data_IF_281763280252
#
_entry.id   IF_281763280252
#
_cell.length_a   1.000
_cell.length_b   1.000
_cell.length_c   1.000
_cell.angle_alpha   90.00
_cell.angle_beta   90.00
_cell.angle_gamma   90.00
#
_symmetry.space_group_name_H-M   'P 1'
#
loop_
_entity.id
_entity.type
_entity.pdbx_description
1 polymer ?
#
# COMPACT_ATOMS: atom_id res chain seq x y z
N UNK A 1 -14.39 14.84 -3.52
CA UNK A 1 -13.60 16.14 -2.38
C UNK A 1 -14.41 17.40 -2.39
N UNK A 2 -14.82 18.00 -1.30
CA UNK A 2 -15.93 18.75 -1.18
C UNK A 2 -15.54 20.02 -0.42
N UNK A 3 -14.20 19.83 0.58
CA UNK A 3 -13.60 20.77 1.07
C UNK A 3 -12.32 20.07 1.13
N UNK A 4 -11.10 21.17 1.46
CA UNK A 4 -9.71 20.92 2.25
C UNK A 4 -9.74 19.37 3.15
N UNK A 5 -8.71 18.61 3.28
CA UNK A 5 -8.62 17.89 3.62
C UNK A 5 -6.99 17.47 4.79
N UNK A 6 -7.06 17.41 5.69
CA UNK A 6 -5.65 16.83 5.88
C UNK A 6 -5.22 15.57 5.83
N UNK A 7 -4.16 14.98 5.71
CA UNK A 7 -4.19 13.89 5.09
C UNK A 7 -2.60 13.43 5.98
N UNK A 8 -2.34 12.21 6.27
CA UNK A 8 -0.86 11.87 6.79
C UNK A 8 -0.13 10.51 5.60
N UNK A 9 0.49 10.71 5.40
CA UNK A 9 1.47 9.67 4.90
C UNK A 9 2.36 9.07 5.99
N UNK A 10 2.32 8.30 5.95
CA UNK A 10 3.22 7.37 7.12
C UNK A 10 4.61 6.73 6.73
N UNK A 11 5.66 6.98 7.18
CA UNK A 11 6.91 6.51 6.77
C UNK A 11 7.59 6.04 8.17
N UNK A 12 7.30 4.55 8.69
CA UNK A 12 7.65 3.86 9.36
C UNK A 12 8.48 2.65 9.32
N UNK A 13 9.35 2.43 10.44
CA UNK A 13 8.88 0.73 10.44
C UNK A 13 8.35 -0.29 11.04
N UNK A 14 7.95 -1.37 10.76
CA UNK A 14 7.21 -2.25 11.55
C UNK A 14 7.95 -2.86 12.52
N UNK A 15 7.29 -3.33 13.49
CA UNK A 15 7.96 -4.23 14.44
C UNK A 15 7.78 -5.25 13.68
N UNK A 16 9.52 -5.79 12.87
CA UNK A 16 9.73 -6.91 11.98
C UNK A 16 9.52 -7.97 12.65
N UNK A 17 8.38 -8.58 11.53
CA UNK A 17 7.72 -9.83 11.84
C UNK A 17 6.94 -10.25 13.02
N UNK A 18 6.51 -8.97 13.67
CA UNK A 18 5.58 -8.74 14.95
C UNK A 18 4.72 -8.33 14.83
N UNK A 19 3.19 -9.21 14.38
CA UNK A 19 2.23 -8.46 13.87
C UNK A 19 1.01 -7.68 15.12
N UNK A 20 1.10 -8.30 16.08
CA UNK A 20 0.37 -7.82 17.12
C UNK A 20 1.27 -6.42 17.76
N UNK A 21 2.38 -6.43 17.68
CA UNK A 21 3.38 -5.35 17.93
C UNK A 21 3.35 -4.21 17.08
N UNK A 22 3.53 -4.45 16.29
CA UNK A 22 3.15 -3.45 14.82
C UNK A 22 1.67 -2.97 14.62
N UNK A 23 0.83 -3.73 14.98
CA UNK A 23 -0.33 -2.91 15.09
C UNK A 23 -0.21 -2.16 16.14
N UNK A 24 0.05 -2.57 17.38
CA UNK A 24 0.14 -1.30 18.45
C UNK A 24 0.69 -0.01 18.05
N UNK A 25 2.02 -0.19 17.17
CA UNK A 25 2.77 0.78 16.98
C UNK A 25 2.36 1.98 15.82
N UNK A 26 0.85 1.08 14.59
CA UNK A 26 0.61 1.62 14.20
C UNK A 26 -0.62 2.59 14.71
N UNK A 27 -1.37 2.12 15.76
CA UNK A 27 -2.19 2.83 16.85
C UNK A 27 -1.64 3.31 17.00
N UNK A 28 -0.56 3.83 18.04
CA UNK A 28 -0.17 4.99 18.37
C UNK A 28 0.43 5.96 17.32
N UNK A 29 0.84 5.80 16.15
CA UNK A 29 1.26 6.41 14.88
C UNK A 29 0.10 7.16 14.63
N UNK A 30 -1.71 6.25 14.32
CA UNK A 30 -3.18 7.06 14.21
C UNK A 30 -2.98 8.18 15.30
N UNK A 31 -2.83 8.10 16.89
CA UNK A 31 -3.41 8.43 17.68
C UNK A 31 -3.05 9.81 17.04
N UNK A 32 -1.07 9.63 16.70
CA UNK A 32 0.09 11.09 16.78
C UNK A 32 -1.03 11.44 15.47
N UNK A 33 -0.97 11.01 14.35
CA UNK A 33 -1.45 11.46 13.02
C UNK A 33 -3.23 12.55 12.81
N UNK A 34 -3.79 11.79 14.30
CA UNK A 34 -4.65 12.27 14.30
C UNK A 34 -5.30 13.54 14.85
N UNK A 35 -4.17 13.61 16.05
CA UNK A 35 -3.82 14.61 17.34
C UNK A 35 -3.55 15.71 15.84
N UNK A 36 -3.09 15.47 15.22
CA UNK A 36 -2.69 16.86 14.05
C UNK A 36 -3.69 16.64 12.78
N UNK A 37 -4.71 16.36 12.79
CA UNK A 37 -5.72 16.58 12.51
C UNK A 37 -6.00 16.67 11.18
N UNK A 38 -5.25 14.90 11.05
CA UNK A 38 -5.70 14.30 9.60
C UNK A 38 -6.91 12.93 9.81
N UNK A 39 -7.45 13.36 8.64
CA UNK A 39 -8.42 12.12 8.39
C UNK A 39 -8.59 11.48 7.03
N UNK A 40 -7.50 10.85 6.62
CA UNK A 40 -6.75 9.93 5.94
C UNK A 40 -5.24 9.73 6.25
N UNK A 41 -5.51 7.92 6.84
CA UNK A 41 -4.02 7.87 7.44
C UNK A 41 -3.40 6.71 5.97
N UNK A 42 -2.40 6.61 5.67
CA UNK A 42 -1.96 5.76 4.77
C UNK A 42 -0.54 5.16 5.03
N UNK A 43 -0.22 4.11 5.40
CA UNK A 43 1.04 2.95 5.49
C UNK A 43 1.32 2.28 4.38
N UNK A 44 2.92 1.97 4.32
CA UNK A 44 3.60 1.14 3.32
C UNK A 44 2.69 -0.45 2.97
N UNK A 45 3.24 -0.34 1.76
CA UNK A 45 2.70 -1.56 1.23
C UNK A 45 3.71 -2.47 2.28
N UNK A 46 2.86 -3.81 3.08
CA UNK A 46 3.09 -5.07 3.52
C UNK A 46 3.67 -4.50 4.75
N UNK A 47 3.59 -3.31 5.50
CA UNK A 47 3.67 -2.83 6.76
C UNK A 47 3.70 -3.76 7.86
N UNK A 48 2.58 -4.70 7.78
CA UNK A 48 2.02 -6.05 9.05
C UNK A 48 2.40 -6.63 8.04
N UNK A 49 3.40 -8.29 8.70
CA UNK A 49 3.96 -7.82 9.75
C UNK A 49 5.42 -7.06 9.05
N UNK A 50 5.59 -7.55 7.86
CA UNK A 50 6.84 -6.63 7.41
C UNK A 50 7.05 -7.05 5.90
N UNK A 51 7.65 -6.03 4.87
CA UNK A 51 7.96 -6.25 3.64
C UNK A 51 8.99 -7.69 3.90
N UNK A 52 9.15 -8.74 2.88
CA UNK A 52 10.02 -9.65 2.46
C UNK A 52 11.08 -8.91 1.61
N UNK A 53 11.71 -7.94 2.69
CA UNK A 53 13.17 -7.54 1.43
C UNK A 53 13.92 -8.74 1.00
N UNK A 54 13.99 -8.04 -0.88
CA UNK A 54 15.26 -9.03 -1.44
C UNK A 54 16.25 -9.27 -0.72
N UNK A 55 16.54 -8.65 -0.14
CA UNK A 55 18.33 -9.13 1.05
C UNK A 55 18.19 -10.83 1.47
N UNK A 56 16.40 -11.08 1.55
CA UNK A 56 16.62 -12.43 2.36
C UNK A 56 15.45 -13.25 1.46
N UNK A 57 14.41 -12.96 0.90
CA UNK A 57 12.97 -13.43 0.20
C UNK A 57 13.57 -14.16 -0.91
N UNK A 58 14.57 -13.77 -1.48
CA UNK A 58 15.34 -14.77 -3.04
C UNK A 58 16.01 -15.84 -2.38
N UNK A 59 16.34 -15.85 -1.18
CA UNK A 59 16.69 -17.48 -0.53
C UNK A 59 15.40 -18.36 -0.61
N UNK A 60 13.96 -18.06 -0.25
CA UNK A 60 13.19 -18.88 -0.74
C UNK A 60 13.11 -19.36 -1.82
N UNK A 61 13.86 -19.24 -3.29
CA UNK A 61 14.19 -19.84 -3.99
C UNK A 61 14.97 -21.29 -4.32
N UNK A 62 15.91 -21.66 -3.25
CA UNK A 62 16.63 -22.63 -3.25
C UNK A 62 15.96 -23.81 -1.90
N UNK A 63 15.71 -24.62 -2.62
CA UNK A 63 14.93 -26.04 -2.31
C UNK A 63 16.01 -26.39 -0.60
N UNK A 64 16.80 -26.41 -0.54
CA UNK A 64 17.59 -26.71 0.33
C UNK A 64 18.32 -25.68 0.82
N UNK A 65 17.38 -24.46 1.23
CA UNK A 65 18.35 -23.55 1.70
C UNK A 65 18.12 -23.01 3.12
N UNK A 66 18.97 -23.33 4.12
CA UNK A 66 18.82 -23.24 5.65
C UNK A 66 18.29 -22.06 5.88
N UNK A 67 16.98 -22.29 6.64
CA UNK A 67 16.48 -21.53 7.43
C UNK A 67 14.54 -21.13 6.37
N UNK A 68 14.89 -21.07 4.45
CA UNK A 68 14.46 -20.49 4.33
C UNK A 68 12.60 -20.92 4.45
N UNK A 69 12.26 -22.31 4.94
CA UNK A 69 11.02 -22.63 4.98
C UNK A 69 10.60 -22.25 6.74
N UNK A 70 11.73 -21.87 7.35
CA UNK A 70 11.07 -21.58 8.56
C UNK A 70 11.16 -19.84 8.41
N UNK A 71 11.90 -18.71 7.79
CA UNK A 71 11.33 -17.40 7.36
C UNK A 71 10.21 -17.44 6.52
N UNK A 72 9.49 -18.43 5.63
CA UNK A 72 8.49 -18.59 5.24
C UNK A 72 7.49 -18.57 5.90
N UNK A 73 7.59 -19.95 7.10
CA UNK A 73 6.67 -20.34 8.37
C UNK A 73 6.39 -19.20 9.13
N UNK A 74 7.41 -18.16 9.07
CA UNK A 74 7.39 -17.06 10.61
C UNK A 74 6.10 -16.09 9.69
N UNK A 75 6.54 -15.24 8.52
CA UNK A 75 5.66 -14.69 7.84
C UNK A 75 4.22 -14.80 7.68
N UNK A 76 4.50 -16.49 7.22
CA UNK A 76 3.09 -16.98 7.22
C UNK A 76 2.02 -16.65 8.24
N UNK A 77 2.77 -16.90 9.40
CA UNK A 77 2.19 -16.96 10.77
C UNK A 77 1.98 -15.31 11.57
N UNK A 78 2.90 -14.49 10.90
CA UNK A 78 2.43 -13.18 11.73
C UNK A 78 1.46 -12.53 10.33
N UNK A 79 1.21 -13.26 9.23
CA UNK A 79 0.35 -12.31 8.45
C UNK A 79 -1.27 -12.49 8.46
N UNK A 80 -2.14 -11.49 7.86
CA UNK A 80 -3.31 -11.17 8.20
C UNK A 80 -4.26 -11.94 7.69
N UNK A 81 -5.16 -12.85 8.41
CA UNK A 81 -6.48 -13.30 7.72
C UNK A 81 -7.45 -12.20 7.03
N UNK A 82 -7.90 -11.95 5.99
CA UNK A 82 -8.98 -11.30 6.08
C UNK A 82 -10.52 -12.12 5.56
N UNK A 83 -11.51 -11.98 6.26
CA UNK A 83 -11.68 -11.22 7.44
C UNK A 83 -10.71 -12.18 8.43
N UNK A 84 -10.84 -11.54 9.55
CA UNK A 84 -9.90 -12.15 10.39
C UNK A 84 -9.60 -10.72 12.01
N UNK A 85 -9.34 -11.34 13.01
CA UNK A 85 -9.41 -10.94 14.15
C UNK A 85 -8.41 -9.64 13.81
N UNK A 86 -7.10 -9.80 13.48
CA UNK A 86 -6.07 -8.84 13.14
C UNK A 86 -6.39 -7.66 12.11
N UNK A 87 -7.53 -8.04 11.38
CA UNK A 87 -7.86 -7.26 10.28
C UNK A 87 -8.68 -6.28 11.16
N UNK A 88 -9.73 -6.56 12.04
CA UNK A 88 -10.91 -6.40 13.05
C UNK A 88 -10.39 -5.32 13.67
N UNK A 89 -9.01 -5.45 14.14
CA UNK A 89 -8.31 -4.47 15.14
C UNK A 89 -7.86 -3.46 14.58
N UNK A 90 -7.67 -3.37 12.90
CA UNK A 90 -7.27 -2.08 12.38
C UNK A 90 -8.73 -1.23 12.09
N UNK A 91 -9.65 -1.78 11.69
CA UNK A 91 -11.03 -1.21 11.30
C UNK A 91 -11.49 -0.84 13.12
N UNK A 92 -11.14 -1.28 14.55
CA UNK A 92 -11.47 -0.31 15.69
C UNK A 92 -10.80 0.85 15.56
N UNK A 93 -9.26 0.49 15.09
CA UNK A 93 -8.61 1.80 15.49
C UNK A 93 -8.61 2.94 14.43
N UNK A 94 -9.32 2.40 13.11
CA UNK A 94 -9.78 3.58 12.38
C UNK A 94 -11.23 4.06 12.89
N UNK A 95 -12.29 3.11 13.32
CA UNK A 95 -13.48 3.45 14.40
C UNK A 95 -12.99 4.67 15.23
N UNK A 96 -11.94 4.34 16.60
CA UNK A 96 -11.44 4.90 17.46
C UNK A 96 -11.20 6.28 17.28
N UNK A 97 -10.78 6.24 16.57
CA UNK A 97 -9.87 7.84 15.45
C UNK A 97 -11.14 8.71 14.60
N UNK A 98 -11.87 8.09 14.47
CA UNK A 98 -12.68 8.38 13.27
C UNK A 98 -11.99 8.98 12.04
N UNK A 99 -11.16 7.79 11.35
CA UNK A 99 -10.13 7.99 10.05
C UNK A 99 -10.61 6.79 8.79
N UNK A 100 -10.13 7.81 7.70
CA UNK A 100 -10.19 6.64 7.16
C UNK A 100 -8.41 5.99 7.08
N UNK A 101 -8.07 4.43 7.19
CA UNK A 101 -7.40 4.08 7.45
C UNK A 101 -6.82 3.04 6.26
N UNK A 102 -5.97 3.31 5.59
CA UNK A 102 -5.56 2.55 4.37
C UNK A 102 -3.82 1.56 4.78
N UNK A 103 -4.25 0.31 4.95
CA UNK A 103 -2.90 -0.51 5.26
C UNK A 103 -2.38 -1.57 4.76
N UNK A 104 -1.00 -1.70 3.84
CA UNK A 104 -0.42 -2.63 3.37
C UNK A 104 -0.09 -3.80 4.28
N UNK A 105 -0.76 -5.12 4.08
CA UNK A 105 -0.60 -6.27 4.91
C UNK A 105 -0.09 -7.47 4.25
N UNK A 106 0.64 -8.24 4.89
CA UNK A 106 0.64 -9.78 4.21
C UNK A 106 -0.16 -10.34 4.79
N UNK A 107 -1.37 -10.56 3.82
CA UNK A 107 -2.65 -11.49 3.63
C UNK A 107 -2.51 -12.94 3.69
N UNK A 108 -3.10 -13.27 4.62
CA UNK A 108 -3.10 -15.15 4.17
C UNK A 108 -4.65 -15.49 4.26
N UNK A 109 -4.43 -15.98 3.07
CA UNK A 109 -6.15 -17.01 2.40
C UNK A 109 -6.37 -17.80 3.61
N UNK A 110 -7.32 -17.73 4.14
CA UNK A 110 -8.00 -18.77 5.31
C UNK A 110 -8.27 -20.04 5.02
N UNK A 111 -8.53 -19.96 3.40
CA UNK A 111 -9.05 -21.35 2.60
C UNK A 111 -7.80 -22.14 2.30
N UNK A 112 -6.38 -21.19 1.99
CA UNK A 112 -5.28 -21.80 1.12
C UNK A 112 -4.23 -21.43 2.81
N UNK A 113 -4.03 -21.73 3.52
CA UNK A 113 -3.47 -21.09 4.31
C UNK A 113 -1.73 -21.19 4.43
N UNK A 114 -1.04 -21.88 3.13
CA UNK A 114 0.00 -21.89 1.83
C UNK A 114 -0.15 -20.76 1.48
N UNK A 115 -1.09 -19.79 0.87
CA UNK A 115 -0.86 -18.66 -0.08
C UNK A 115 -1.12 -17.89 0.71
N UNK A 116 -0.14 -16.66 0.50
CA UNK A 116 -0.17 -15.07 0.62
C UNK A 116 -0.16 -13.96 -0.36
N UNK A 117 -0.70 -13.34 -0.48
CA UNK A 117 -1.17 -11.89 -0.77
C UNK A 117 -0.34 -10.51 -0.32
N UNK A 118 -0.15 -9.86 -0.80
CA UNK A 118 0.22 -8.55 -1.14
C UNK A 118 -0.79 -7.24 -0.94
N UNK A 119 -1.50 -7.06 0.09
CA UNK A 119 -3.08 -6.41 -0.08
C UNK A 119 -3.09 -5.21 0.60
N UNK A 120 -3.55 -3.93 0.29
CA UNK A 120 -4.07 -2.91 0.67
C UNK A 120 -5.77 -3.36 1.17
N UNK A 121 -6.06 -2.48 2.49
CA UNK A 121 -7.32 -2.56 3.16
C UNK A 121 -7.59 -1.42 3.58
N UNK A 122 -8.88 -1.05 3.36
CA UNK A 122 -9.14 0.73 3.40
C UNK A 122 -10.14 0.56 4.39
N UNK A 123 -9.94 0.77 5.87
CA UNK A 123 -11.04 0.68 6.85
C UNK A 123 -11.49 2.36 7.06
N UNK A 124 -12.89 2.53 7.06
CA UNK A 124 -13.85 3.36 6.92
C UNK A 124 -13.95 3.92 8.33
N UNK A 125 -13.85 5.07 8.61
CA UNK A 125 -14.59 5.76 9.93
C UNK A 125 -15.22 5.11 10.73
N UNK A 126 -16.13 4.33 10.72
CA UNK A 126 -17.45 3.33 11.22
C UNK A 126 -16.74 2.50 11.52
N UNK A 127 -15.25 1.78 11.57
CA UNK A 127 -14.42 1.01 11.80
C UNK A 127 -14.80 -0.44 10.07
N UNK A 128 -15.56 -0.59 9.67
CA UNK A 128 -15.70 -1.47 8.79
C UNK A 128 -14.48 -1.09 7.38
N UNK A 129 -14.35 -2.79 7.29
CA UNK A 129 -13.53 -2.68 5.86
C UNK A 129 -14.22 -2.40 4.37
N UNK A 130 -14.09 -1.39 3.67
CA UNK A 130 -14.56 -0.43 2.90
C UNK A 130 -14.35 -0.97 1.89
N UNK A 131 -12.49 -1.17 1.18
CA UNK A 131 -12.23 -2.50 0.25
C UNK A 131 -11.10 -2.81 0.49
N UNK A 132 -10.93 -4.15 0.22
CA UNK A 132 -9.56 -4.89 -0.34
C UNK A 132 -8.96 -4.87 -1.48
N UNK A 133 -7.80 -4.71 -1.93
CA UNK A 133 -7.54 -4.98 -2.96
C UNK A 133 -5.54 -5.43 -2.60
N UNK A 134 -5.88 -6.78 -3.34
CA UNK A 134 -4.49 -7.72 -3.62
C UNK A 134 -3.83 -7.05 -4.76
N UNK A 135 -2.49 -6.96 -4.56
CA UNK A 135 -1.80 -6.93 -6.12
C UNK A 135 -1.84 -7.51 -6.76
N UNK A 136 -2.34 -7.19 -8.13
CA UNK A 136 -2.34 -7.91 -9.49
C UNK A 136 -1.18 -8.73 -9.51
N UNK A 137 -0.11 -8.64 -9.56
CA UNK A 137 1.12 -8.97 -9.87
C UNK A 137 2.65 -9.19 -9.06
N UNK A 138 2.95 -9.79 -7.85
CA UNK A 138 3.66 -9.60 -7.31
C UNK A 138 5.35 -9.48 -7.96
N UNK A 139 6.42 -9.00 -7.67
CA UNK A 139 7.45 -8.07 -8.39
C UNK A 139 8.46 -9.01 -7.96
N UNK A 140 9.42 -9.82 -9.11
CA UNK A 140 10.93 -10.20 -8.82
C UNK A 140 10.81 -11.35 -8.20
N UNK A 141 11.06 -11.10 -6.95
CA UNK A 141 11.40 -12.09 -5.53
C UNK A 141 9.99 -12.16 -4.88
N UNK A 142 9.29 -11.08 -4.57
CA UNK A 142 8.08 -11.18 -3.68
C UNK A 142 7.03 -12.53 -4.53
N UNK A 143 7.31 -12.76 -6.10
CA UNK A 143 6.81 -14.03 -6.43
C UNK A 143 7.28 -15.42 -5.93
N UNK A 144 7.97 -15.20 -5.07
CA UNK A 144 8.19 -16.28 -4.24
C UNK A 144 7.79 -16.34 -2.66
N UNK A 145 6.93 -15.06 -2.79
CA UNK A 145 6.10 -14.64 -0.92
C UNK A 145 4.85 -14.89 -1.43
N UNK A 146 4.05 -13.87 -2.60
CA UNK A 146 3.12 -13.68 -2.52
C UNK A 146 2.15 -14.52 -4.20
N UNK A 147 1.14 -14.59 -4.06
CA UNK A 147 0.36 -15.19 -5.32
C UNK A 147 -0.41 -13.97 -6.04
N UNK A 148 -0.64 -14.10 -7.12
CA UNK A 148 -1.50 -12.84 -7.51
C UNK A 148 -3.12 -12.73 -7.31
N UNK A 149 -3.12 -11.34 -7.44
CA UNK A 149 -4.08 -10.58 -6.47
C UNK A 149 -5.17 -10.85 -7.99
N UNK A 150 -6.93 -10.42 -7.86
CA UNK A 150 -7.98 -10.48 -8.52
C UNK A 150 -7.97 -9.32 -9.06
N UNK A 151 -9.33 -8.53 -9.65
CA UNK A 151 -9.60 -7.22 -10.25
C UNK A 151 -10.94 -6.30 -9.02
N UNK A 152 -10.65 -7.17 -8.22
CA UNK A 152 -11.93 -6.62 -7.36
C UNK A 152 -11.51 -4.89 -6.56
N UNK A 153 -10.12 -4.89 -6.58
CA UNK A 153 -10.10 -4.08 -6.05
C UNK A 153 -9.66 -3.12 -6.89
N UNK A 154 -9.52 -2.94 -8.31
CA UNK A 154 -9.39 -1.76 -8.91
C UNK A 154 -10.20 -1.17 -9.62
N UNK A 155 -10.74 0.12 -8.38
CA UNK A 155 -12.00 0.91 -8.59
C UNK A 155 -11.41 1.43 -7.67
N UNK A 156 -11.71 2.96 -7.81
CA UNK A 156 -11.47 4.18 -6.32
C UNK A 156 -13.45 3.98 -5.70
N UNK A 157 -13.33 3.98 -4.68
CA UNK A 157 -14.60 3.43 -3.36
C UNK A 157 -14.92 5.23 -3.41
N UNK A 158 -16.20 5.88 -2.97
CA UNK A 158 -16.41 7.01 -2.94
C UNK A 158 -16.51 7.15 -1.17
N UNK A 159 -15.98 8.41 -1.00
CA UNK A 159 -15.69 8.55 0.22
C UNK A 159 -16.03 10.05 0.73
N UNK A 160 -16.22 10.55 1.94
CA UNK A 160 -16.67 12.14 2.33
C UNK A 160 -15.37 12.68 2.02
N UNK A 161 -14.21 12.18 1.58
CA UNK A 161 -12.95 12.81 1.57
C UNK A 161 -12.66 13.00 -0.12
N UNK A 162 -13.45 12.44 -0.68
CA UNK A 162 -13.55 12.13 -2.53
C UNK A 162 -13.52 10.92 -2.57
N UNK A 163 -13.07 10.62 -3.84
CA UNK A 163 -12.87 9.16 -4.08
C UNK A 163 -11.38 8.77 -4.13
N UNK A 164 -11.33 7.54 -3.64
CA UNK A 164 -10.27 6.94 -2.45
C UNK A 164 -9.85 5.56 -3.54
N UNK A 165 -8.53 5.17 -3.85
CA UNK A 165 -8.12 4.03 -4.54
C UNK A 165 -6.73 4.36 -5.18
N UNK A 166 -6.11 2.89 -5.24
CA UNK A 166 -4.64 3.02 -5.36
C UNK A 166 -4.45 1.62 -6.00
N UNK A 167 -2.83 1.55 -6.09
CA UNK A 167 -2.28 0.57 -6.47
C UNK A 167 -0.78 0.21 -5.76
N UNK A 168 -0.24 -0.70 -5.68
CA UNK A 168 0.74 -1.28 -4.64
C UNK A 168 1.99 -1.47 -5.65
N UNK A 169 2.90 -0.20 -5.35
CA UNK A 169 4.11 -0.45 -5.80
C UNK A 169 4.17 -0.44 -7.35
N UNK A 170 5.34 -1.13 -7.96
CA UNK A 170 5.62 -1.39 -9.43
C UNK A 170 4.48 -2.22 -10.16
N UNK A 171 3.16 -2.03 -9.61
CA UNK A 171 1.59 -2.77 -10.08
C UNK A 171 1.29 -1.41 -10.96
N UNK A 172 1.87 -0.37 -10.17
CA UNK A 172 1.93 1.23 -10.98
C UNK A 172 2.45 1.74 -12.25
N UNK A 173 3.42 0.21 -12.74
CA UNK A 173 3.75 0.65 -14.21
C UNK A 173 3.23 -0.33 -14.84
N UNK A 174 1.43 -1.16 -14.68
CA UNK A 174 0.53 -1.66 -15.19
C UNK A 174 -0.01 -0.47 -15.90
N UNK A 175 -0.46 0.11 -17.30
CA UNK A 175 -1.21 1.09 -17.74
C UNK A 175 -2.07 1.05 -17.50
N UNK A 176 -2.78 -0.17 -17.77
CA UNK A 176 -4.32 -0.81 -17.97
C UNK A 176 -4.93 -0.67 -16.35
N UNK A 177 -3.76 -1.11 -15.36
CA UNK A 177 -4.51 -0.57 -13.72
C UNK A 177 -4.70 0.68 -13.18
N UNK A 178 -3.70 1.19 -13.69
CA UNK A 178 -4.09 2.57 -13.85
C UNK A 178 -5.24 3.33 -14.24
N UNK A 179 -5.46 2.81 -15.88
CA UNK A 179 -6.57 3.60 -16.13
C UNK A 179 -7.55 3.10 -15.43
N UNK A 180 -7.97 1.92 -15.06
CA UNK A 180 -9.02 1.59 -14.20
C UNK A 180 -9.27 2.32 -13.30
N UNK A 181 -8.32 2.81 -12.52
CA UNK A 181 -8.59 3.86 -11.22
C UNK A 181 -8.99 5.09 -11.82
N UNK A 182 -8.38 5.63 -12.90
CA UNK A 182 -8.98 6.69 -13.66
C UNK A 182 -10.74 6.68 -14.34
N UNK A 183 -10.67 5.51 -15.11
CA UNK A 183 -12.03 4.92 -15.33
C UNK A 183 -13.09 5.43 -13.79
N UNK A 184 -12.78 5.06 -13.30
CA UNK A 184 -13.48 5.43 -11.73
C UNK A 184 -13.60 6.49 -11.16
N UNK A 185 -12.82 7.50 -11.44
CA UNK A 185 -12.98 8.62 -11.33
C UNK A 185 -12.01 9.17 -9.75
N UNK A 186 -10.70 8.31 -9.86
CA UNK A 186 -10.14 8.45 -7.97
C UNK A 186 -9.52 9.87 -7.85
N UNK A 187 -9.59 10.17 -7.21
CA UNK A 187 -9.02 11.46 -6.41
C UNK A 187 -8.32 11.78 -5.60
N UNK A 188 -8.39 11.06 -4.70
CA UNK A 188 -7.12 10.60 -4.10
C UNK A 188 -6.10 9.57 -4.39
N UNK A 189 -5.24 9.19 -5.13
CA UNK A 189 -4.58 8.12 -5.67
C UNK A 189 -3.52 7.97 -4.58
N UNK A 190 -3.43 6.30 -3.39
CA UNK A 190 -2.86 5.70 -2.60
C UNK A 190 -1.80 4.76 -3.99
N UNK A 191 -0.10 4.63 -3.30
CA UNK A 191 0.85 4.31 -4.35
C UNK A 191 1.62 3.71 -2.97
N UNK A 192 0.65 3.16 -2.55
CA UNK A 192 1.66 2.35 -1.16
C UNK A 192 3.05 1.31 -1.44
N UNK A 193 4.29 1.30 -1.34
CA UNK A 193 5.64 0.85 -2.17
C UNK A 193 6.73 0.58 -1.13
N UNK A 194 7.19 -0.67 -1.43
CA UNK A 194 8.94 -0.69 -1.01
C UNK A 194 9.87 -0.08 -1.49
N UNK A 195 9.85 0.60 -2.95
CA UNK A 195 10.74 1.01 -3.88
C UNK A 195 11.21 1.93 -3.49
N UNK A 196 12.52 2.63 -2.97
CA UNK A 196 13.08 3.88 -2.34
C UNK A 196 13.61 4.21 -3.41
N UNK A 197 13.62 3.42 -4.70
CA UNK A 197 14.69 4.29 -5.57
C UNK A 197 14.30 5.78 -6.30
N UNK A 198 15.23 6.59 -6.95
CA UNK A 198 14.96 7.78 -6.98
C UNK A 198 14.16 7.93 -8.29
N UNK A 199 13.98 6.95 -8.70
CA UNK A 199 13.11 6.76 -10.53
C UNK A 199 11.77 6.65 -9.89
N UNK A 200 11.63 6.25 -8.94
CA UNK A 200 10.32 5.86 -8.20
C UNK A 200 9.46 7.56 -8.29
N UNK A 201 10.34 8.44 -8.00
CA UNK A 201 9.91 9.88 -7.64
C UNK A 201 9.08 10.75 -9.15
N UNK A 202 9.72 9.83 -10.08
CA UNK A 202 9.47 10.41 -11.32
C UNK A 202 8.30 9.50 -11.69
N UNK A 203 8.31 8.38 -11.10
CA UNK A 203 6.56 7.37 -11.46
C UNK A 203 5.51 8.11 -10.90
N UNK A 204 5.87 8.84 -9.27
CA UNK A 204 5.15 9.31 -8.68
C UNK A 204 4.43 10.58 -9.18
N UNK A 205 5.06 11.76 -10.02
CA UNK A 205 5.43 12.62 -10.73
C UNK A 205 3.91 12.10 -12.39
N UNK A 206 4.65 11.40 -12.61
CA UNK A 206 3.75 10.90 -13.67
C UNK A 206 2.65 10.40 -12.98
N UNK A 207 2.26 9.73 -12.70
CA UNK A 207 1.19 9.22 -12.00
C UNK A 207 0.33 10.35 -11.80
N UNK A 208 0.62 11.12 -11.06
CA UNK A 208 -0.30 12.87 -10.44
C UNK A 208 -0.60 13.64 -11.63
N UNK A 209 -0.06 13.74 -12.80
CA UNK A 209 -0.19 14.02 -14.09
C UNK A 209 -1.09 13.25 -14.82
N UNK A 210 -0.97 12.18 -15.19
CA UNK A 210 -1.78 11.42 -15.71
C UNK A 210 -2.99 10.91 -15.47
N UNK A 211 -3.41 11.03 -13.64
CA UNK A 211 -4.38 11.08 -13.43
C UNK A 211 -5.25 11.88 -13.09
N UNK A 212 -4.73 12.99 -13.01
CA UNK A 212 -5.24 14.72 -12.30
C UNK A 212 -5.50 14.24 -10.30
N UNK A 213 -5.14 13.25 -9.93
CA UNK A 213 -5.48 13.10 -8.93
C UNK A 213 -4.42 13.56 -7.81
N UNK A 214 -4.30 13.69 -6.47
CA UNK A 214 -3.37 13.85 -5.78
C UNK A 214 -2.61 12.67 -5.37
N UNK A 215 -1.48 12.05 -4.97
CA UNK A 215 -1.11 10.69 -5.06
C UNK A 215 -0.56 11.18 -3.80
N UNK A 216 -0.45 9.90 -2.68
CA UNK A 216 0.27 9.52 -1.70
C UNK A 216 0.55 8.30 -1.56
N UNK A 217 2.07 8.33 -1.37
CA UNK A 217 2.79 7.37 -1.33
C UNK A 217 3.75 6.88 -0.27
N UNK A 218 3.36 6.46 0.80
CA UNK A 218 4.21 5.73 1.68
C UNK A 218 5.05 4.93 1.50
N UNK A 219 6.19 5.07 1.55
CA UNK A 219 7.67 3.93 1.78
C UNK A 219 7.64 3.33 2.85
N UNK A 220 8.64 2.15 2.37
CA UNK A 220 9.31 1.42 4.04
C UNK A 220 10.89 2.42 4.18
N UNK A 221 11.14 2.80 5.82
CA UNK A 221 12.29 2.96 6.35
C UNK A 221 11.77 1.48 7.11
N UNK A 222 13.37 0.63 6.56
CA UNK A 222 13.67 -0.97 7.25
C UNK A 222 15.25 -0.70 7.25
N UNK A 223 15.41 -1.67 8.35
CA UNK A 223 17.12 -1.81 9.21
C UNK A 223 17.33 -3.34 8.99
N UNK A 224 18.30 -4.02 8.82
CA UNK A 224 18.81 -5.13 9.14
C UNK A 224 19.26 -5.08 10.30
N UNK A 225 19.42 -4.40 11.30
CA UNK A 225 19.69 -4.88 13.04
C UNK A 225 18.23 -4.91 13.54
N UNK A 226 16.92 -4.45 12.42
CA UNK A 226 15.70 -4.54 13.17
C UNK A 226 15.06 -5.72 13.50
N UNK A 227 15.33 -7.04 12.85
CA UNK A 227 15.44 -8.22 12.49
C UNK A 227 14.79 -8.65 13.92
N UNK A 228 14.48 -9.17 14.45
CA UNK A 228 14.55 -10.41 15.86
C UNK A 228 16.04 -11.10 15.24
N UNK A 229 16.45 -11.38 16.49
CA UNK A 229 18.00 -12.17 16.52
C UNK A 229 18.16 -13.85 15.91
N UNK A 230 16.56 -14.08 16.06
CA UNK A 230 16.11 -15.45 16.12
C UNK A 230 15.68 -15.80 14.59
N UNK A 231 15.61 -14.48 13.51
CA UNK A 231 14.86 -14.58 12.54
C UNK A 231 16.31 -15.80 11.73
N UNK A 232 15.73 -16.71 11.27
CA UNK A 232 16.17 -17.77 10.49
C UNK A 232 17.16 -17.48 9.59
N UNK A 233 17.07 -16.36 8.46
CA UNK A 233 18.03 -16.05 7.47
C UNK A 233 18.28 -14.68 8.37
N UNK A 234 18.93 -14.46 9.22
CA UNK A 234 19.59 -13.22 9.82
C UNK A 234 21.40 -13.18 9.12
N UNK A 235 22.09 -13.93 9.27
CA UNK A 235 23.20 -14.11 8.42
C UNK A 235 22.84 -13.49 6.72
N UNK A 236 22.13 -13.41 6.16
CA UNK A 236 21.80 -12.71 4.90
C UNK A 236 21.53 -11.36 4.96
N UNK A 237 21.16 -10.71 5.90
CA UNK A 237 20.77 -9.28 6.49
C UNK A 237 22.65 -8.81 6.61
N UNK A 238 23.31 -9.77 7.30
CA UNK A 238 24.55 -9.39 8.22
C UNK A 238 25.42 -8.85 6.24
N UNK A 239 25.10 -9.82 5.83
CA UNK A 239 25.84 -10.44 4.47
C UNK A 239 25.25 -9.16 3.39
N UNK A 240 24.58 -8.00 4.20
CA UNK A 240 23.95 -6.79 2.86
C UNK A 240 24.96 -5.49 2.98
N UNK A 241 25.78 -5.71 4.05
CA UNK A 241 26.45 -4.88 3.79
C UNK A 241 26.10 -3.38 4.28
N UNK A 242 24.80 -2.93 4.59
CA UNK A 242 24.56 -1.55 4.89
C UNK A 242 23.02 -2.23 6.03
N UNK A 243 23.07 -1.43 7.38
CA UNK A 243 21.99 -1.70 8.47
C UNK A 243 20.72 -0.88 7.42
N UNK A 244 20.46 -0.11 6.64
CA UNK A 244 19.58 0.74 6.50
C UNK A 244 19.47 -0.45 5.03
N UNK A 245 17.94 -0.94 4.61
CA UNK A 245 17.77 -2.16 3.76
C UNK A 245 16.39 -1.37 3.00
N UNK A 246 15.86 -0.49 3.60
CA UNK A 246 14.55 -0.16 2.53
C UNK A 246 15.07 1.52 3.46
N UNK A 247 15.09 3.15 2.61
CA UNK A 247 15.35 4.46 2.77
C UNK A 247 14.14 4.99 2.88
N UNK A 248 12.73 4.46 2.57
CA UNK A 248 11.78 5.62 2.51
C UNK A 248 11.47 5.93 0.87
N UNK A 249 11.23 7.33 1.22
CA UNK A 249 11.31 8.00 -0.24
C UNK A 249 9.33 8.59 -0.40
N UNK A 250 8.65 8.76 0.69
CA UNK A 250 7.74 8.57 1.19
C UNK A 250 7.15 10.39 0.49
N UNK A 251 6.25 10.51 -0.08
CA UNK A 251 5.88 12.01 -0.66
C UNK A 251 4.37 11.54 -0.93
N UNK A 252 3.60 13.28 -0.85
CA UNK A 252 2.76 13.65 -1.09
C UNK A 252 2.35 14.41 -1.88
N UNK A 253 1.95 14.39 -3.43
CA UNK A 253 1.44 15.64 -4.68
C UNK A 253 0.46 16.00 -4.87
N UNK A 254 0.47 16.88 -5.38
CA UNK A 254 -0.55 17.87 -6.41
C UNK A 254 -1.11 16.64 -7.78
N UNK A 255 -2.31 17.15 -7.94
CA UNK A 255 -2.53 17.02 -9.11
C UNK A 255 -1.61 17.04 -10.65
N UNK A 256 -0.99 18.74 -10.41
CA UNK A 256 -0.05 18.63 -11.62
C UNK A 256 1.54 18.17 -10.96
N UNK A 257 1.63 17.52 -10.15
CA UNK A 257 2.97 16.91 -9.85
C UNK A 257 3.90 17.09 -8.78
N UNK A 258 3.72 17.89 -8.76
CA UNK A 258 4.14 19.44 -7.17
C UNK A 258 4.24 18.54 -5.97
N UNK A 259 4.94 18.56 -5.46
CA UNK A 259 5.32 17.62 -3.98
C UNK A 259 4.48 18.89 -3.38
N UNK A 260 3.73 18.44 -2.03
CA UNK A 260 2.99 18.69 -0.68
C UNK A 260 3.83 18.80 0.09
N UNK A 261 4.42 17.58 0.47
CA UNK A 261 5.01 17.35 1.46
C UNK A 261 6.41 15.84 0.48
N UNK A 262 7.52 15.76 1.34
CA UNK A 262 8.48 15.03 0.87
C UNK A 262 9.46 15.51 -0.23
N UNK A 263 10.37 14.48 -0.92
CA UNK A 263 9.93 13.08 -0.83
C UNK A 263 10.94 12.81 0.27
N UNK A 264 11.29 12.17 2.05
CA UNK A 264 11.16 11.48 2.87
C UNK A 264 12.37 10.28 2.80
N UNK A 265 13.74 10.70 3.21
CA UNK A 265 14.56 9.42 3.19
C UNK A 265 15.34 9.25 4.51
N UNK A 266 15.98 8.24 4.60
CA UNK A 266 16.35 7.60 5.88
C UNK A 266 16.24 7.78 7.46
N UNK A 267 14.55 8.45 7.81
CA UNK A 267 14.12 8.27 9.02
C UNK A 267 12.68 7.81 9.10
N UNK A 268 12.53 7.93 9.84
CA UNK A 268 10.54 7.61 10.17
C UNK A 268 10.45 8.91 10.54
N UNK A 269 9.05 9.14 10.07
CA UNK A 269 8.20 10.18 10.27
C UNK A 269 7.06 10.34 9.75
N UNK A 270 6.46 11.17 10.12
CA UNK A 270 4.42 10.74 9.44
C UNK A 270 4.47 12.27 8.83
N UNK A 271 4.96 12.40 7.37
CA UNK A 271 4.25 13.68 6.39
C UNK A 271 2.64 13.87 6.26
N UNK A 272 2.55 15.13 6.47
CA UNK A 272 1.37 15.66 6.16
C UNK A 272 1.43 16.36 5.25
N UNK A 273 -0.19 16.94 4.64
CA UNK A 273 -0.11 17.95 3.38
C UNK A 273 -2.13 17.99 3.69
N UNK A 274 -2.46 19.11 3.58
CA UNK A 274 -3.62 19.85 2.80
C UNK A 274 -3.71 19.44 1.40
N UNK A 275 -5.23 18.66 1.37
CA UNK A 275 -5.22 18.31 -0.25
C UNK A 275 -6.85 19.45 -0.71
N UNK A 276 -6.19 20.56 -1.16
CA UNK A 276 -7.22 21.17 -1.86
C UNK A 276 -8.43 20.81 -3.01
N UNK A 277 -9.56 20.48 -3.24
CA UNK A 277 -10.07 20.35 -3.77
C UNK A 277 -10.54 20.55 -5.16
N UNK A 278 -10.09 22.35 -4.70
CA UNK A 278 -9.94 23.40 -6.27
C UNK A 278 -8.95 22.84 -7.24
N UNK A 279 -7.88 22.04 -6.67
CA UNK A 279 -6.60 21.97 -7.50
C UNK A 279 -7.23 20.71 -8.13
N UNK A 280 -7.80 20.02 -8.11
CA UNK A 280 -8.39 18.93 -9.09
C UNK A 280 -9.07 19.31 -9.94
N UNK A 281 -10.33 20.35 -9.86
CA UNK A 281 -11.26 21.11 -11.20
C UNK A 281 -10.06 21.52 -11.87
N UNK A 282 -9.18 22.47 -11.37
CA UNK A 282 -7.92 23.60 -12.37
C UNK A 282 -7.33 22.73 -13.21
N UNK A 283 -6.73 21.26 -12.56
CA UNK A 283 -5.84 20.49 -13.71
C UNK A 283 -6.85 19.85 -14.24
N UNK A 284 -7.85 19.09 -14.17
CA UNK A 284 -8.67 18.26 -15.29
C UNK A 284 -9.23 19.38 -16.38
N UNK A 285 -9.68 20.16 -16.08
CA UNK A 285 -9.62 21.25 -17.11
C UNK A 285 -8.53 21.14 -17.85
N UNK A 286 -7.47 20.77 -17.78
CA UNK A 286 -6.08 20.63 -18.82
C UNK A 286 -6.45 19.40 -19.41
N UNK A 287 -6.09 18.51 -18.63
CA UNK A 287 -6.33 16.64 -18.86
C UNK A 287 -7.28 15.90 -18.42
N UNK A 288 -8.06 15.51 -18.92
CA UNK A 288 -8.90 14.60 -17.87
C UNK A 288 -8.91 13.38 -18.87
N UNK A 289 -8.29 12.35 -18.04
CA UNK A 289 -7.93 11.35 -19.02
C UNK A 289 -9.12 10.08 -18.92
N UNK A 290 -10.04 9.93 -18.07
CA UNK A 290 -11.56 9.47 -17.85
C UNK A 290 -12.55 10.34 -18.49
N UNK A 291 -12.54 11.97 -18.97
CA UNK A 291 -13.30 12.40 -19.63
C UNK A 291 -13.37 13.17 -21.05
N UNK A 292 -12.61 14.23 -21.44
CA UNK A 292 -12.74 14.94 -22.62
C UNK A 292 -11.61 14.51 -23.70
N UNK A 293 -10.51 13.49 -22.57
CA UNK A 293 -9.21 12.62 -23.36
C UNK A 293 -9.63 11.21 -23.70
N UNK A 294 -10.89 11.23 -23.07
CA UNK A 294 -11.31 9.53 -23.05
C UNK A 294 -11.68 9.11 -24.67
N UNK A 295 -11.86 8.31 -25.46
CA UNK A 295 -11.99 7.35 -26.34
C UNK A 295 -12.65 6.51 -26.29
N UNK A 296 -13.95 6.29 -26.04
CA UNK A 296 -14.45 4.63 -25.67
C UNK A 296 -14.80 4.30 -26.80
N UNK A 297 -15.16 4.89 -27.31
CA UNK A 297 -15.28 4.42 -29.02
C UNK A 297 -14.48 3.80 -30.34
N UNK A 298 -13.30 4.20 -29.53
CA UNK A 298 -12.00 3.32 -29.70
C UNK A 298 -11.14 2.50 -29.01
N UNK A 299 -11.09 2.68 -27.74
CA UNK A 299 -10.71 1.86 -26.83
C UNK A 299 -11.48 1.78 -25.44
N UNK A 300 -11.57 0.70 -25.23
CA UNK A 300 -12.36 0.31 -23.79
C UNK A 300 -11.37 -0.83 -22.81
N UNK A 301 -11.39 -0.09 -21.55
CA UNK A 301 -11.20 -1.45 -20.75
C UNK A 301 -12.39 -2.35 -20.61
N UNK A 302 -11.62 -3.69 -20.37
CA UNK A 302 -12.47 -4.95 -19.29
C UNK A 302 -11.84 -5.35 -18.46
N UNK A 303 -12.40 -4.80 -17.02
CA UNK A 303 -12.11 -5.50 -15.62
C UNK A 303 -12.79 -6.37 -15.44
N UNK A 304 -11.93 -8.04 -15.80
CA UNK A 304 -12.51 -8.87 -15.42
C UNK A 304 -12.91 -9.33 -13.74
N UNK A 305 -14.49 -9.84 -13.57
CA UNK A 305 -14.71 -10.33 -12.04
C UNK A 305 -13.64 -11.34 -11.86
N UNK A 306 -13.46 -11.73 -10.09
CA UNK A 306 -13.22 -12.83 -10.01
C UNK A 306 -13.75 -13.83 -10.26
N UNK A 307 -13.16 -14.71 -10.53
CA UNK A 307 -13.43 -16.20 -11.10
C UNK A 307 -14.51 -16.31 -9.96
N UNK A 308 -15.82 -16.29 -10.51
CA UNK A 308 -17.08 -17.31 -9.58
C UNK A 308 -16.67 -18.45 -9.10
N UNK A 309 -16.45 -18.97 -7.52
CA UNK A 309 -16.65 -19.82 -6.83
C UNK A 309 -17.37 -20.64 -7.88
N UNK A 310 -16.69 -21.88 -8.66
CA UNK A 310 -17.52 -22.53 -9.38
C UNK A 310 -18.28 -23.25 -8.22
N UNK A 311 -19.83 -23.66 -8.05
CA UNK A 311 -20.89 -23.94 -7.17
C UNK A 311 -20.27 -25.49 -7.54
N UNK A 312 -19.39 -26.28 -6.62
CA UNK A 312 -19.05 -27.60 -6.86
C UNK A 312 -20.06 -27.87 -6.16
N UNK A 313 -21.20 -28.06 -6.52
CA UNK A 313 -22.43 -28.94 -5.61
C UNK A 313 -22.29 -30.32 -5.60
#
# INVERSE_FOLDING_TARGET
MRSPVTVACVQAEPVILDRDATIEKLANLAAEATGNGAKLLVFPEAFIPAYPSSVWARALAGWAEPGAKEAFALLARESLEVPGEAADRLGAIAREHEVWLVTGVTERDPERPGTLYNTLLYHAPDGSLAQRHRKLVPTNHERLVWGQGDGDGLRAIDTELGRLGGLICWENYMPLARFALYESGVEIYVASTADDGESWQSTLIHIARESRAFVISPSHFQRASSYPDAFPLSRLLGDAGADVIGRGGSAILEPDGSYLAGPLYDEEAILYAELDPTRLDEERQRFDPAGHYHRPDVLGLRVSPPASKANTS
#
